data_IF_889345083198
#
_entry.id   IF_889345083198
#
_cell.length_a   1.000
_cell.length_b   1.000
_cell.length_c   1.000
_cell.angle_alpha   90.00
_cell.angle_beta   90.00
_cell.angle_gamma   90.00
#
_symmetry.space_group_name_H-M   'P 1'
#
loop_
_entity.id
_entity.type
_entity.pdbx_description
1 polymer ?
#
# COMPACT_ATOMS: atom_id res chain seq x y z
N UNK A 1 6.86 18.12 4.61
CA UNK A 1 5.12 18.08 5.16
C UNK A 1 4.45 18.51 4.06
N UNK A 2 3.31 18.22 4.13
CA UNK A 2 2.12 18.35 2.95
C UNK A 2 1.21 19.29 3.38
N UNK A 3 1.32 19.70 5.22
CA UNK A 3 0.37 20.67 5.57
C UNK A 3 0.48 20.54 6.92
N UNK A 4 -0.51 21.12 8.26
CA UNK A 4 -0.39 21.02 9.31
C UNK A 4 -1.98 20.79 9.65
N UNK A 5 -2.46 19.14 9.87
CA UNK A 5 -3.32 18.99 10.13
C UNK A 5 -4.27 19.80 11.56
N UNK A 6 -3.37 19.33 12.43
CA UNK A 6 -3.68 20.30 13.57
C UNK A 6 -4.32 22.05 13.34
N UNK A 7 -3.53 22.28 12.95
CA UNK A 7 -4.13 24.02 12.22
C UNK A 7 -4.71 24.04 10.89
N UNK A 8 -4.81 22.67 10.25
CA UNK A 8 -6.34 22.94 9.26
C UNK A 8 -5.61 23.58 7.86
N UNK A 9 -4.11 23.73 7.80
CA UNK A 9 -3.01 24.59 7.01
C UNK A 9 -2.51 23.13 6.06
N UNK A 10 -2.41 23.90 5.04
CA UNK A 10 -2.04 22.41 3.48
C UNK A 10 -1.19 23.72 3.06
N UNK A 11 0.25 23.04 2.58
CA UNK A 11 1.17 23.93 1.67
C UNK A 11 0.81 23.34 0.35
N UNK A 12 0.49 24.33 -0.10
CA UNK A 12 -0.19 24.05 -1.49
C UNK A 12 1.21 23.42 -2.67
N UNK A 13 2.38 24.09 -2.52
CA UNK A 13 3.46 23.81 -3.46
C UNK A 13 4.08 22.41 -3.26
N UNK A 14 3.87 22.22 -2.16
CA UNK A 14 4.26 20.60 -1.25
C UNK A 14 3.46 19.52 -2.24
N UNK A 15 1.96 19.80 -1.50
CA UNK A 15 0.83 18.91 -2.51
C UNK A 15 0.95 18.82 -3.81
N UNK A 16 1.47 20.03 -4.84
CA UNK A 16 1.16 20.24 -6.38
C UNK A 16 2.58 19.33 -6.86
N UNK A 17 3.75 19.39 -5.75
CA UNK A 17 4.90 18.57 -6.34
C UNK A 17 4.53 17.23 -5.87
N UNK A 18 4.02 16.86 -5.09
CA UNK A 18 3.75 15.28 -4.94
C UNK A 18 3.13 14.62 -5.73
N UNK A 19 1.55 15.39 -5.74
CA UNK A 19 0.92 14.92 -7.11
C UNK A 19 1.44 15.03 -8.64
N UNK A 20 2.20 15.60 -8.67
CA UNK A 20 2.96 15.33 -10.03
C UNK A 20 3.78 14.46 -10.53
N UNK A 21 3.90 13.84 -9.51
CA UNK A 21 4.56 12.89 -9.58
C UNK A 21 4.09 11.16 -10.32
N UNK A 22 2.42 11.37 -10.31
CA UNK A 22 2.30 10.27 -11.36
C UNK A 22 1.93 10.20 -12.96
N UNK A 23 2.60 12.40 -13.23
CA UNK A 23 2.30 12.53 -14.69
C UNK A 23 4.27 12.79 -15.07
N UNK A 24 4.95 12.55 -14.23
CA UNK A 24 6.41 12.91 -14.34
C UNK A 24 7.13 11.20 -14.12
N UNK A 25 6.64 10.35 -14.14
CA UNK A 25 7.58 9.11 -13.72
C UNK A 25 8.33 8.52 -14.69
N UNK A 26 9.31 8.00 -14.39
CA UNK A 26 10.61 7.85 -15.19
C UNK A 26 9.71 6.54 -16.73
N UNK A 27 10.39 7.01 -17.72
CA UNK A 27 9.77 6.01 -19.19
C UNK A 27 10.05 4.65 -18.75
N UNK A 28 10.62 4.37 -18.05
CA UNK A 28 10.75 2.55 -17.80
C UNK A 28 9.51 2.29 -16.60
N UNK A 29 9.06 3.70 -16.03
CA UNK A 29 7.73 2.92 -14.55
C UNK A 29 6.52 3.04 -16.33
N UNK A 30 6.55 4.24 -16.85
CA UNK A 30 5.30 4.81 -17.95
C UNK A 30 4.79 3.60 -18.88
N UNK A 31 6.35 2.68 -19.57
CA UNK A 31 5.96 1.50 -20.19
C UNK A 31 5.86 0.22 -19.43
N UNK A 32 5.92 0.48 -17.85
CA UNK A 32 5.83 -1.20 -17.59
C UNK A 32 3.91 -1.08 -17.70
N UNK A 33 3.81 -2.57 -17.68
CA UNK A 33 2.69 -2.92 -17.55
C UNK A 33 2.12 -2.85 -16.40
N UNK A 34 2.43 -2.96 -15.12
CA UNK A 34 2.06 -3.03 -13.69
C UNK A 34 2.05 -1.36 -12.93
N UNK A 35 2.57 -0.41 -14.42
CA UNK A 35 2.31 1.12 -13.75
C UNK A 35 1.32 2.17 -13.23
N UNK A 36 0.07 0.82 -13.62
CA UNK A 36 -1.71 1.66 -12.81
C UNK A 36 -1.77 1.00 -11.19
N UNK A 37 -0.84 -0.38 -11.16
CA UNK A 37 -1.00 -0.48 -9.59
C UNK A 37 0.11 -0.23 -8.90
N UNK A 38 1.43 -0.10 -9.43
CA UNK A 38 2.39 0.04 -8.32
C UNK A 38 3.34 1.66 -8.45
N UNK A 39 2.65 2.07 -9.38
CA UNK A 39 2.83 3.99 -9.66
C UNK A 39 4.25 4.34 -9.08
N UNK A 40 5.48 3.20 -9.80
CA UNK A 40 6.59 3.53 -9.51
C UNK A 40 7.16 2.98 -7.70
N UNK A 41 6.12 2.52 -7.06
CA UNK A 41 6.32 2.20 -5.79
C UNK A 41 6.24 3.48 -4.91
N UNK A 42 7.00 3.03 -3.71
CA UNK A 42 6.45 4.16 -2.61
C UNK A 42 7.61 5.53 -2.63
N UNK A 43 6.56 6.30 -2.91
CA UNK A 43 7.70 7.83 -3.31
C UNK A 43 8.51 8.19 -1.57
N UNK A 44 8.07 7.80 -0.76
CA UNK A 44 9.04 8.08 0.59
C UNK A 44 10.54 7.41 0.13
N UNK A 45 10.70 6.25 -0.16
CA UNK A 45 11.39 5.06 -0.66
C UNK A 45 12.10 5.92 -1.59
N UNK A 46 11.85 6.09 -2.41
CA UNK A 46 12.72 6.91 -3.82
C UNK A 46 13.16 7.97 -3.59
N UNK A 47 12.37 9.33 -2.56
CA UNK A 47 13.16 10.33 -1.72
C UNK A 47 14.43 10.15 -0.82
N UNK A 48 13.71 8.86 0.11
CA UNK A 48 15.54 8.74 0.92
C UNK A 48 16.15 8.15 0.60
N UNK A 49 16.29 7.58 -0.64
CA UNK A 49 17.33 7.10 -1.85
C UNK A 49 18.24 8.00 -2.11
N UNK A 50 17.59 9.35 -2.45
CA UNK A 50 18.08 9.90 -3.52
C UNK A 50 17.82 10.35 -4.81
N UNK A 51 16.62 9.52 -5.20
CA UNK A 51 15.96 9.43 -6.35
C UNK A 51 14.70 10.55 -7.05
N UNK A 52 14.50 11.07 -5.57
CA UNK A 52 13.70 12.35 -5.93
C UNK A 52 11.82 12.13 -5.76
N UNK A 53 11.24 12.97 -5.70
CA UNK A 53 9.90 12.84 -5.92
C UNK A 53 9.40 11.85 -7.10
N UNK A 54 9.99 12.48 -8.36
CA UNK A 54 9.41 11.62 -9.57
C UNK A 54 10.45 10.32 -9.93
N UNK A 55 11.30 9.86 -8.89
CA UNK A 55 12.06 8.71 -9.20
C UNK A 55 11.20 7.18 -8.42
N UNK A 56 11.78 6.32 -9.10
CA UNK A 56 11.23 4.86 -9.26
C UNK A 56 11.90 4.89 -8.27
N UNK A 57 11.02 3.55 -7.33
CA UNK A 57 11.16 2.65 -6.27
C UNK A 57 13.14 1.97 -6.57
N UNK A 58 13.39 2.18 -5.56
CA UNK A 58 14.84 0.70 -5.14
C UNK A 58 14.10 -0.40 -5.68
N UNK A 59 12.76 -0.99 -5.26
CA UNK A 59 12.07 -2.29 -5.30
C UNK A 59 12.04 -2.77 -6.14
N UNK A 60 11.90 -1.94 -7.57
CA UNK A 60 10.81 -2.49 -8.45
C UNK A 60 11.26 -4.01 -8.99
N UNK A 61 12.31 -4.15 -9.03
CA UNK A 61 12.48 -5.96 -10.12
C UNK A 61 11.23 -6.78 -8.38
N UNK A 62 11.69 -6.20 -7.30
CA UNK A 62 10.76 -6.97 -6.57
C UNK A 62 9.12 -6.67 -6.57
N UNK A 63 8.95 -5.74 -6.81
CA UNK A 63 7.73 -5.10 -7.13
C UNK A 63 6.80 -5.95 -8.69
N UNK A 64 7.19 -5.67 -9.64
CA UNK A 64 7.11 -6.64 -10.67
C UNK A 64 7.17 -8.11 -10.28
N UNK A 65 7.67 -8.56 -9.35
CA UNK A 65 8.14 -10.54 -9.11
C UNK A 65 6.66 -10.59 -8.08
N UNK A 66 5.95 -9.76 -7.81
CA UNK A 66 4.97 -9.97 -6.67
C UNK A 66 3.98 -9.69 -7.61
N UNK A 67 3.79 -8.51 -8.92
CA UNK A 67 2.43 -8.64 -9.40
C UNK A 67 2.46 -9.13 -10.22
N UNK A 68 2.56 -9.90 -10.90
CA UNK A 68 3.63 -11.10 -12.04
C UNK A 68 3.15 -12.52 -11.30
N UNK A 69 3.18 -12.64 -9.92
CA UNK A 69 2.64 -14.00 -9.39
C UNK A 69 0.98 -13.35 -9.24
N UNK A 70 0.78 -12.20 -9.04
CA UNK A 70 -0.84 -11.90 -8.57
C UNK A 70 -1.35 -12.40 -10.21
N UNK A 71 -1.03 -11.47 -11.22
CA UNK A 71 -1.37 -11.77 -12.81
C UNK A 71 -1.63 -13.20 -12.94
N UNK A 72 -0.33 -14.37 -12.91
CA UNK A 72 -0.32 -15.72 -12.91
C UNK A 72 -1.43 -16.51 -11.98
N UNK A 73 -1.83 -15.98 -10.90
CA UNK A 73 -2.56 -16.84 -10.15
C UNK A 73 -4.20 -16.25 -10.49
N UNK A 74 -4.27 -15.23 -11.10
CA UNK A 74 -5.46 -14.57 -11.43
C UNK A 74 -5.80 -15.41 -12.90
N UNK A 75 -4.83 -15.22 -13.58
CA UNK A 75 -5.19 -16.37 -14.57
C UNK A 75 -5.43 -17.65 -15.06
N UNK A 76 -4.92 -18.15 -13.51
CA UNK A 76 -5.25 -19.65 -13.47
C UNK A 76 -6.01 -20.32 -12.52
N UNK A 77 -6.67 -19.45 -11.37
CA UNK A 77 -8.04 -19.74 -10.48
C UNK A 77 -9.04 -18.80 -11.33
N UNK A 78 -8.86 -17.55 -11.67
CA UNK A 78 -9.95 -16.66 -11.95
C UNK A 78 -10.42 -15.20 -11.25
N UNK A 79 -10.22 -14.24 -11.95
CA UNK A 79 -10.66 -12.90 -10.76
C UNK A 79 -11.45 -13.11 -9.39
N UNK A 80 -12.44 -13.74 -9.96
CA UNK A 80 -13.60 -14.06 -8.92
C UNK A 80 -12.94 -14.73 -7.80
N UNK A 81 -12.79 -15.78 -8.19
CA UNK A 81 -12.29 -16.95 -7.30
C UNK A 81 -10.95 -16.18 -6.27
N UNK A 82 -10.69 -15.76 -6.77
CA UNK A 82 -8.82 -15.14 -6.07
C UNK A 82 -10.13 -14.21 -5.06
N UNK A 83 -10.67 -12.73 -5.40
CA UNK A 83 -11.40 -11.74 -5.10
C UNK A 83 -12.23 -12.56 -3.71
N UNK A 84 -12.81 -13.74 -3.99
CA UNK A 84 -13.55 -14.38 -2.93
C UNK A 84 -12.35 -15.05 -1.77
N UNK A 85 -11.52 -15.41 -2.01
CA UNK A 85 -10.29 -15.97 -1.07
C UNK A 85 -9.85 -14.84 -0.62
N UNK A 86 -9.05 -13.76 -0.82
CA UNK A 86 -9.04 -12.74 -0.53
C UNK A 86 -9.79 -12.13 0.76
N UNK A 87 -11.34 -11.83 0.56
CA UNK A 87 -12.27 -11.50 1.27
C UNK A 87 -12.55 -12.40 2.33
N UNK A 88 -12.38 -14.13 2.47
CA UNK A 88 -12.09 -15.26 3.39
C UNK A 88 -11.33 -15.06 4.30
N UNK A 89 -10.14 -14.24 4.01
CA UNK A 89 -9.13 -14.77 4.35
C UNK A 89 -8.96 -13.01 5.64
N UNK A 90 -9.69 -11.99 5.10
CA UNK A 90 -9.95 -10.53 5.39
C UNK A 90 -10.54 -10.85 7.07
N UNK A 91 -12.07 -11.34 6.17
CA UNK A 91 -12.93 -12.09 7.47
C UNK A 91 -12.28 -12.50 8.59
N UNK A 92 -11.69 -13.57 8.05
CA UNK A 92 -11.17 -14.63 9.24
C UNK A 92 -10.07 -13.42 9.90
N UNK A 93 -9.31 -12.91 9.66
CA UNK A 93 -8.15 -11.78 10.02
C UNK A 93 -9.10 -11.06 11.47
N UNK A 94 -9.93 -10.24 10.80
CA UNK A 94 -11.46 -9.29 11.85
C UNK A 94 -11.32 -10.20 12.84
N UNK A 95 -12.14 -11.39 12.67
CA UNK A 95 -12.72 -12.21 13.76
C UNK A 95 -11.67 -12.90 14.24
N UNK A 96 -10.41 -12.96 14.34
CA UNK A 96 -9.12 -13.13 15.14
C UNK A 96 -9.01 -12.33 16.11
N UNK A 97 -8.60 -10.72 15.50
CA UNK A 97 -8.84 -9.94 16.30
C UNK A 97 -9.62 -9.20 17.28
N UNK A 98 -10.88 -9.44 16.75
CA UNK A 98 -12.31 -9.45 17.55
C UNK A 98 -12.38 -10.24 18.70
N UNK A 99 -11.37 -11.79 18.93
CA UNK A 99 -11.50 -12.36 19.88
C UNK A 99 -10.21 -12.12 20.80
N UNK A 100 -9.13 -11.50 20.09
CA UNK A 100 -8.08 -11.03 21.09
C UNK A 100 -8.31 -10.48 21.54
N UNK A 101 -9.30 -9.26 21.25
CA UNK A 101 -9.46 -8.33 21.72
C UNK A 101 -10.56 -8.65 23.18
N UNK A 102 -11.28 -9.45 22.91
CA UNK A 102 -12.42 -9.72 23.80
C UNK A 102 -11.24 -10.77 24.98
N UNK A 103 -10.05 -11.40 24.92
CA UNK A 103 -9.93 -12.27 25.21
C UNK A 103 -8.74 -11.09 26.14
N UNK A 104 -8.43 -9.89 25.79
CA UNK A 104 -7.49 -9.25 26.71
C UNK A 104 -8.58 -8.41 27.55
N UNK A 105 -9.47 -7.97 26.92
CA UNK A 105 -11.17 -7.53 28.18
C UNK A 105 -11.32 -8.32 29.80
N UNK A 106 -11.16 -9.47 29.19
CA UNK A 106 -11.78 -10.39 29.81
C UNK A 106 -10.65 -11.04 30.86
N UNK A 107 -9.35 -11.10 30.43
CA UNK A 107 -8.21 -10.84 31.49
C UNK A 107 -8.06 -9.50 32.27
N UNK A 108 -8.21 -8.60 31.84
CA UNK A 108 -8.26 -7.23 32.50
C UNK A 108 -9.23 -7.21 33.79
N UNK A 109 -10.51 -7.62 33.46
CA UNK A 109 -11.58 -8.35 33.85
C UNK A 109 -11.22 -9.19 35.77
N UNK A 110 -10.39 -9.82 35.01
CA UNK A 110 -10.36 -11.15 36.19
C UNK A 110 -8.77 -10.16 36.98
N UNK A 111 -7.76 -9.17 36.77
CA UNK A 111 -7.18 -8.84 37.45
C UNK A 111 -7.43 -7.42 38.41
N UNK A 112 -8.64 -7.44 38.05
CA UNK A 112 -9.39 -6.22 39.16
C UNK A 112 -9.73 -6.76 40.49
N UNK A 113 -9.45 -8.12 41.11
CA UNK A 113 -9.69 -8.09 42.78
C UNK A 113 -9.39 -7.31 43.35
#
# INVERSE_FOLDING_TARGET
PIGNGVAGEWYTDALSLYASRSKNLPQSCRECPYVKSCHGGCMYEAIAQGRGVHGKSHHCSTWKAIFKRIDDAVDLFGADHIHEWLHRLATRHENARAAGVAMAAMQELEGVE
#
